data_IF_112777458748
#
_entry.id   IF_112777458748
#
_cell.length_a   1.000
_cell.length_b   1.000
_cell.length_c   1.000
_cell.angle_alpha   90.00
_cell.angle_beta   90.00
_cell.angle_gamma   90.00
#
_symmetry.space_group_name_H-M   'P 1'
#
loop_
_entity.id
_entity.type
_entity.pdbx_description
1 polymer ?
#
# COMPACT_ATOMS: atom_id res chain seq x y z
N UNK A 1 12.76 -20.75 -10.52
CA UNK A 1 13.04 -18.97 -10.98
C UNK A 1 12.14 -18.98 -12.26
N UNK A 2 11.62 -19.54 -12.50
CA UNK A 2 10.42 -18.85 -13.49
C UNK A 2 9.22 -18.47 -12.94
N UNK A 3 9.02 -19.41 -11.57
CA UNK A 3 7.61 -18.85 -11.12
C UNK A 3 8.27 -17.66 -9.77
N UNK A 4 9.34 -17.28 -9.39
CA UNK A 4 9.80 -16.31 -8.71
C UNK A 4 9.65 -14.93 -9.68
N UNK A 5 9.98 -14.90 -10.63
CA UNK A 5 9.71 -13.37 -11.74
C UNK A 5 8.40 -13.49 -12.19
N UNK A 6 7.62 -14.92 -12.14
CA UNK A 6 5.91 -14.48 -12.03
C UNK A 6 5.23 -13.92 -11.04
N UNK A 7 6.12 -13.93 -9.64
CA UNK A 7 5.75 -13.66 -8.51
C UNK A 7 5.91 -12.51 -8.33
N UNK A 8 6.83 -11.82 -8.90
CA UNK A 8 7.23 -10.16 -8.97
C UNK A 8 6.73 -9.17 -10.45
N UNK A 9 6.47 -10.24 -11.02
CA UNK A 9 5.27 -9.72 -12.26
C UNK A 9 4.08 -9.02 -11.50
N UNK A 10 3.20 -10.35 -10.99
CA UNK A 10 2.35 -10.03 -10.45
C UNK A 10 2.23 -9.47 -9.05
N UNK A 11 3.07 -9.18 -8.15
CA UNK A 11 3.45 -8.24 -6.72
C UNK A 11 3.66 -6.82 -7.02
N UNK A 12 4.35 -6.32 -8.37
CA UNK A 12 4.87 -5.03 -8.50
C UNK A 12 3.68 -4.32 -8.92
N UNK A 13 2.86 -4.86 -9.52
CA UNK A 13 1.65 -3.79 -10.12
C UNK A 13 0.33 -4.00 -9.00
N UNK A 14 0.61 -4.74 -8.36
CA UNK A 14 -0.60 -4.74 -7.23
C UNK A 14 0.26 -3.80 -5.55
N UNK A 15 1.58 -4.09 -5.74
CA UNK A 15 2.29 -3.11 -4.87
C UNK A 15 2.15 -2.06 -5.27
N UNK A 16 1.90 -1.56 -6.59
CA UNK A 16 1.90 0.16 -6.63
C UNK A 16 0.69 0.71 -6.94
N UNK A 17 -0.20 -0.24 -7.05
CA UNK A 17 -1.76 0.39 -7.23
C UNK A 17 -2.18 0.55 -5.81
N UNK A 18 -1.95 -0.93 -4.91
CA UNK A 18 -1.56 -0.61 -3.02
C UNK A 18 -1.21 0.70 -2.56
N UNK A 19 0.10 0.75 -3.33
CA UNK A 19 0.89 2.51 -2.59
C UNK A 19 -0.13 3.53 -2.95
N UNK A 20 -0.74 3.65 -4.11
CA UNK A 20 -1.32 4.81 -4.62
C UNK A 20 -2.08 5.18 -3.84
N UNK A 21 -3.22 3.93 -3.81
CA UNK A 21 -4.86 3.52 -3.22
C UNK A 21 -4.77 4.13 -2.27
N UNK A 22 -3.50 3.26 -1.44
CA UNK A 22 -3.16 3.31 0.19
C UNK A 22 -3.04 5.08 0.46
N UNK A 23 -1.94 5.51 0.08
CA UNK A 23 -1.60 6.79 0.40
C UNK A 23 -2.57 7.72 -0.07
N UNK A 24 -3.54 7.83 -1.25
CA UNK A 24 -4.70 8.81 -1.56
C UNK A 24 -5.75 8.45 -1.00
N UNK A 25 -6.04 7.60 -0.24
CA UNK A 25 -7.12 7.49 1.06
C UNK A 25 -6.80 8.25 2.28
N UNK A 26 -5.67 7.56 2.83
CA UNK A 26 -5.07 8.27 4.36
C UNK A 26 -5.11 10.26 3.74
N UNK A 27 -4.29 10.61 2.89
CA UNK A 27 -4.86 12.10 2.59
C UNK A 27 -6.35 12.33 2.38
N UNK A 28 -7.60 11.65 2.11
CA UNK A 28 -8.89 11.89 1.89
C UNK A 28 -9.35 12.06 3.31
N UNK A 29 -8.85 10.73 3.98
CA UNK A 29 -9.49 10.27 5.64
C UNK A 29 -9.29 11.95 6.59
N UNK A 30 -8.28 12.42 5.79
CA UNK A 30 -7.07 13.67 6.74
C UNK A 30 -7.75 14.60 6.60
N UNK A 31 -8.15 15.02 5.46
CA UNK A 31 -8.94 16.14 4.72
C UNK A 31 -10.63 16.11 5.18
N UNK A 32 -11.42 15.15 5.17
CA UNK A 32 -12.71 14.95 5.08
C UNK A 32 -12.95 14.83 7.55
N UNK A 33 -13.72 16.26 7.09
CA UNK A 33 -14.37 16.34 8.48
C UNK A 33 -15.19 14.91 9.48
N UNK A 34 -15.63 14.71 8.06
CA UNK A 34 -16.63 13.30 8.43
C UNK A 34 -16.38 12.66 8.95
N UNK A 35 -14.95 12.01 9.02
CA UNK A 35 -14.00 11.30 9.42
C UNK A 35 -13.26 11.22 10.91
N UNK A 36 -13.47 12.35 11.08
CA UNK A 36 -13.24 13.06 12.85
C UNK A 36 -13.77 11.54 14.31
N UNK A 37 -13.95 10.89 13.96
CA UNK A 37 -15.02 10.29 14.67
C UNK A 37 -14.10 8.65 15.01
N UNK A 38 -14.44 7.96 15.98
CA UNK A 38 -13.32 6.56 16.70
C UNK A 38 -12.88 5.53 15.05
N UNK A 39 -14.24 5.76 13.91
CA UNK A 39 -14.17 4.59 13.05
C UNK A 39 -12.92 5.40 11.74
N UNK A 40 -13.46 6.63 12.05
CA UNK A 40 -12.19 7.08 10.83
C UNK A 40 -10.48 6.89 11.63
N UNK A 41 -10.57 7.26 12.94
CA UNK A 41 -9.64 7.15 13.54
C UNK A 41 -8.89 5.45 12.96
N UNK A 42 -9.59 4.55 13.36
CA UNK A 42 -9.24 3.14 12.94
C UNK A 42 -8.91 2.71 11.56
N UNK A 43 -9.59 3.25 11.01
CA UNK A 43 -9.40 3.11 9.25
C UNK A 43 -8.24 4.40 8.90
N UNK A 44 -7.89 5.44 9.62
CA UNK A 44 -6.44 6.03 9.08
C UNK A 44 -5.16 4.94 9.22
N UNK A 45 -5.40 4.45 10.56
CA UNK A 45 -4.46 3.31 11.52
C UNK A 45 -4.47 2.31 10.33
N UNK A 46 -4.91 1.88 9.83
CA UNK A 46 -5.46 0.65 8.65
C UNK A 46 -4.75 0.89 7.46
N UNK A 47 -5.32 1.93 6.81
CA UNK A 47 -4.81 2.33 5.80
C UNK A 47 -3.25 3.20 5.43
N UNK A 48 -3.05 3.66 6.80
CA UNK A 48 -1.15 3.85 7.27
C UNK A 48 -0.98 2.59 6.95
N UNK A 49 -1.23 1.66 7.70
CA UNK A 49 -0.37 0.12 7.73
C UNK A 49 -0.09 -0.33 6.00
N UNK A 50 -1.52 -0.09 6.03
CA UNK A 50 -1.47 -0.98 4.15
C UNK A 50 -0.82 -0.41 2.95
N UNK A 51 -0.31 1.23 3.60
CA UNK A 51 0.13 2.33 2.44
C UNK A 51 1.91 1.83 2.76
N UNK A 52 2.63 1.67 4.02
CA UNK A 52 3.79 1.51 4.51
C UNK A 52 3.96 0.01 4.64
N UNK A 53 3.45 -0.78 4.25
CA UNK A 53 3.46 -2.62 3.74
C UNK A 53 3.77 -2.02 2.27
N UNK A 54 2.42 -1.98 1.16
CA UNK A 54 2.64 -1.91 0.08
C UNK A 54 3.65 -1.23 -0.81
N UNK A 55 4.43 -0.13 0.23
CA UNK A 55 5.70 0.59 -0.19
C UNK A 55 7.04 0.66 -0.09
N UNK A 56 6.92 -1.60 1.18
CA UNK A 56 7.74 -1.43 1.03
C UNK A 56 8.44 -2.78 0.51
N UNK A 57 6.91 -3.22 -0.12
CA UNK A 57 7.09 -4.67 -1.08
C UNK A 57 7.35 -3.47 -2.41
N UNK A 58 6.89 -2.82 -2.87
CA UNK A 58 7.07 -1.99 -3.99
C UNK A 58 9.06 -1.36 -3.94
N UNK A 59 9.50 -0.67 -2.80
CA UNK A 59 10.46 -0.46 -3.28
C UNK A 59 11.92 -1.18 -2.42
N UNK A 60 11.46 -2.43 -1.70
CA UNK A 60 12.54 -3.28 -1.22
C UNK A 60 12.27 -5.03 -1.72
N UNK A 61 11.03 -5.49 -1.67
CA UNK A 61 10.62 -6.74 -1.94
C UNK A 61 11.04 -7.01 -3.73
N UNK A 62 10.11 -6.56 -3.99
CA UNK A 62 10.54 -6.10 -5.79
C UNK A 62 11.41 -5.93 -6.77
N UNK A 63 12.07 -5.18 -6.47
CA UNK A 63 13.85 -4.86 -6.32
C UNK A 63 14.63 -6.12 -6.17
N UNK A 64 14.27 -6.58 -4.78
CA UNK A 64 15.41 -7.78 -4.18
C UNK A 64 14.74 -9.07 -5.08
N UNK A 65 13.57 -9.03 -5.70
CA UNK A 65 13.40 -10.13 -6.12
C UNK A 65 13.86 -10.48 -7.81
N UNK A 66 13.68 -9.11 -8.44
CA UNK A 66 14.47 -8.49 -9.67
C UNK A 66 15.43 -8.67 -10.24
N UNK A 67 16.44 -8.57 -9.15
CA UNK A 67 17.92 -8.41 -9.06
C UNK A 67 18.68 -9.83 -9.45
#
# INVERSE_FOLDING_TARGET
MEDINLTAYALLPAALVGTVLNWAVFYSIHKLKSFNHSFGFLLTNQTLFDALNSTSFLIYFCPMVLL
#
